data_IF_116917365412
#
_entry.id   IF_116917365412
#
_cell.length_a   1.000
_cell.length_b   1.000
_cell.length_c   1.000
_cell.angle_alpha   90.00
_cell.angle_beta   90.00
_cell.angle_gamma   90.00
#
_symmetry.space_group_name_H-M   'P 1'
#
loop_
_entity.id
_entity.type
_entity.pdbx_description
1 polymer ?
#
# COMPACT_ATOMS: atom_id res chain seq x y z
N UNK A 1 -16.35 -5.14 53.37
CA UNK A 1 -15.00 -4.11 53.60
C UNK A 1 -13.86 -3.97 52.27
N UNK A 2 -14.28 -3.54 51.59
CA UNK A 2 -14.34 -2.04 50.73
C UNK A 2 -12.70 -1.99 50.39
N UNK A 3 -13.09 -1.17 48.72
CA UNK A 3 -12.75 -0.20 48.47
C UNK A 3 -12.94 -0.45 46.65
N UNK A 4 -14.27 -0.09 46.20
CA UNK A 4 -14.57 1.03 45.66
C UNK A 4 -13.37 1.81 44.93
N UNK A 5 -13.30 1.32 43.42
CA UNK A 5 -12.18 2.09 42.50
C UNK A 5 -13.70 2.38 41.41
N UNK A 6 -14.44 3.20 41.95
CA UNK A 6 -15.32 3.83 41.44
C UNK A 6 -14.18 5.14 40.39
N UNK A 7 -13.66 5.35 39.60
CA UNK A 7 -13.03 6.44 38.77
C UNK A 7 -11.99 5.86 38.07
N UNK A 8 -12.17 6.03 36.83
CA UNK A 8 -11.32 6.79 35.47
C UNK A 8 -10.97 5.65 33.65
N UNK A 9 -13.00 5.10 34.17
CA UNK A 9 -12.52 4.44 32.24
C UNK A 9 -12.83 5.45 31.31
N UNK A 10 -13.40 6.36 32.08
CA UNK A 10 -13.49 7.39 30.64
C UNK A 10 -11.91 7.99 30.10
N UNK A 11 -10.81 8.22 30.89
CA UNK A 11 -9.69 8.60 30.62
C UNK A 11 -9.13 7.46 29.53
N UNK A 12 -9.58 5.86 29.66
CA UNK A 12 -8.61 5.18 28.99
C UNK A 12 -8.70 5.23 27.79
N UNK A 13 -10.09 5.14 27.04
CA UNK A 13 -10.42 5.74 25.14
C UNK A 13 -9.88 6.68 24.60
N UNK A 14 -10.11 7.90 25.34
CA UNK A 14 -9.40 9.31 25.02
C UNK A 14 -8.14 8.83 25.06
N UNK A 15 -7.28 8.69 25.88
CA UNK A 15 -5.85 8.25 26.10
C UNK A 15 -5.48 7.46 25.30
N UNK A 16 -6.07 6.16 24.80
CA UNK A 16 -5.72 5.25 23.72
C UNK A 16 -5.53 6.51 22.42
N UNK A 17 -6.62 7.11 22.02
CA UNK A 17 -7.15 7.61 20.99
C UNK A 17 -5.87 8.80 21.20
N UNK A 18 -5.26 9.48 21.98
CA UNK A 18 -4.30 10.34 21.99
C UNK A 18 -2.72 9.94 21.95
N UNK A 19 -2.90 8.77 21.85
CA UNK A 19 -1.38 7.99 21.61
C UNK A 19 -1.60 6.97 20.50
N UNK A 20 -2.60 6.36 19.85
CA UNK A 20 -2.89 6.00 18.32
C UNK A 20 -1.86 6.67 17.64
N UNK A 21 -1.42 5.52 16.57
CA UNK A 21 -0.41 6.32 15.97
C UNK A 21 -0.20 5.61 14.74
N UNK A 22 0.11 6.05 13.45
CA UNK A 22 0.63 4.97 12.40
C UNK A 22 0.71 3.76 12.48
N UNK A 23 1.85 3.49 13.16
CA UNK A 23 2.72 2.37 13.99
C UNK A 23 1.80 1.89 14.32
N UNK A 24 0.52 1.70 15.37
CA UNK A 24 -0.29 0.88 15.86
C UNK A 24 -1.22 0.67 14.80
N UNK A 25 -1.85 1.55 14.24
CA UNK A 25 -2.49 0.98 12.77
C UNK A 25 -1.99 -0.03 11.64
N UNK A 26 -0.94 0.03 11.68
CA UNK A 26 -0.25 -1.00 10.63
C UNK A 26 -0.20 -2.37 11.25
N UNK A 27 0.33 -2.18 12.61
CA UNK A 27 0.61 -3.30 13.29
C UNK A 27 -1.08 -4.06 13.85
N UNK A 28 -2.23 -3.64 14.38
CA UNK A 28 -3.63 -3.89 14.15
C UNK A 28 -3.87 -4.33 12.53
N UNK A 29 -3.63 -3.69 11.15
CA UNK A 29 -3.96 -4.48 9.84
C UNK A 29 -3.06 -5.81 9.86
N UNK A 30 -2.07 -5.77 10.07
CA UNK A 30 -1.13 -6.88 10.08
C UNK A 30 -1.87 -8.03 11.13
N UNK A 31 -2.04 -7.86 11.91
CA UNK A 31 -2.68 -9.01 13.17
C UNK A 31 -3.82 -9.34 12.64
N UNK A 32 -4.70 -8.55 12.08
CA UNK A 32 -6.01 -8.36 11.52
C UNK A 32 -5.64 -9.96 10.21
N UNK A 33 -4.97 -9.30 9.82
CA UNK A 33 -4.56 -10.58 8.37
C UNK A 33 -4.04 -11.73 8.31
N UNK A 34 -4.21 -12.16 9.74
CA UNK A 34 -3.31 -13.20 10.26
C UNK A 34 -5.21 -14.02 10.19
N UNK A 35 -6.10 -13.45 10.87
CA UNK A 35 -7.76 -14.30 10.25
C UNK A 35 -8.24 -14.11 9.49
N UNK A 36 -7.45 -14.12 8.40
CA UNK A 36 -8.48 -13.54 7.33
C UNK A 36 -7.89 -14.94 6.28
N UNK A 37 -8.82 -16.09 6.67
CA UNK A 37 -8.85 -17.24 6.40
C UNK A 37 -9.18 -17.70 4.58
N UNK A 38 -8.98 -18.87 4.68
CA UNK A 38 -9.16 -19.08 3.01
C UNK A 38 -10.38 -19.19 2.32
N UNK A 39 -11.45 -19.14 3.07
CA UNK A 39 -13.15 -19.16 3.59
C UNK A 39 -13.18 -17.47 3.04
N UNK A 40 -12.61 -16.64 3.82
CA UNK A 40 -12.75 -15.13 3.63
C UNK A 40 -12.55 -15.10 2.01
N UNK A 41 -11.00 -15.39 1.43
CA UNK A 41 -10.26 -15.05 0.68
C UNK A 41 -11.36 -15.69 -0.89
N UNK A 42 -11.79 -16.96 -0.62
CA UNK A 42 -12.98 -17.83 -1.66
C UNK A 42 -14.13 -17.13 -1.66
N UNK A 43 -14.42 -16.49 -0.63
CA UNK A 43 -16.06 -15.75 -1.23
C UNK A 43 -15.31 -14.24 -1.76
N UNK A 44 -14.96 -13.92 -1.40
CA UNK A 44 -14.06 -12.51 -2.42
C UNK A 44 -14.23 -12.88 -3.81
N UNK A 45 -13.08 -13.79 -3.67
CA UNK A 45 -12.66 -13.92 -5.11
C UNK A 45 -14.02 -14.73 -5.92
N UNK A 46 -14.70 -15.28 -5.27
CA UNK A 46 -16.20 -15.68 -6.19
C UNK A 46 -16.98 -14.90 -6.97
N UNK A 47 -16.83 -13.41 -6.51
CA UNK A 47 -17.79 -12.63 -7.19
C UNK A 47 -16.91 -12.18 -8.59
N UNK A 48 -15.64 -12.42 -8.57
CA UNK A 48 -15.22 -11.86 -9.47
C UNK A 48 -14.36 -12.97 -10.62
N UNK A 49 -14.47 -14.27 -9.72
CA UNK A 49 -13.79 -15.46 -10.90
C UNK A 49 -14.82 -17.29 -10.50
N UNK A 50 -15.89 -16.75 -10.50
CA UNK A 50 -16.75 -18.05 -9.97
C UNK A 50 -16.41 -19.26 -10.83
N UNK A 51 -15.96 -19.36 -12.13
CA UNK A 51 -15.60 -20.44 -12.82
C UNK A 51 -14.33 -21.03 -12.02
N UNK A 52 -13.21 -20.15 -11.13
CA UNK A 52 -12.45 -21.14 -10.17
C UNK A 52 -12.48 -21.36 -8.86
N UNK A 53 -13.39 -20.82 -7.89
CA UNK A 53 -13.78 -20.67 -6.84
C UNK A 53 -15.59 -21.79 -6.78
N UNK A 54 -15.42 -23.33 -6.76
CA UNK A 54 -16.51 -24.27 -6.95
C UNK A 54 -17.03 -24.61 -5.49
N UNK A 55 -16.07 -24.78 -4.20
CA UNK A 55 -16.23 -25.44 -2.97
C UNK A 55 -16.55 -24.31 -2.09
N UNK A 56 -16.91 -23.15 -2.39
CA UNK A 56 -17.35 -22.10 -1.24
C UNK A 56 -18.78 -21.77 -1.38
N UNK A 57 -18.98 -22.89 -0.30
CA UNK A 57 -20.80 -22.65 0.15
C UNK A 57 -21.37 -21.34 0.63
N UNK A 58 -20.68 -20.38 0.96
CA UNK A 58 -20.80 -18.61 1.60
C UNK A 58 -20.59 -19.27 3.30
N UNK A 59 -20.76 -18.09 4.30
CA UNK A 59 -21.36 -18.22 5.70
C UNK A 59 -22.54 -18.13 6.28
N UNK A 60 -22.40 -18.61 7.41
CA UNK A 60 -23.51 -19.00 8.05
C UNK A 60 -23.71 -17.96 8.84
N UNK A 61 -24.24 -16.74 7.79
CA UNK A 61 -24.71 -15.38 8.97
C UNK A 61 -26.04 -15.53 9.47
N UNK A 62 -26.66 -16.56 9.96
CA UNK A 62 -27.74 -16.85 10.89
C UNK A 62 -27.10 -17.34 11.95
N UNK A 63 -25.91 -17.67 12.84
CA UNK A 63 -25.69 -18.00 13.89
C UNK A 63 -24.24 -17.13 13.80
N UNK A 64 -23.21 -16.17 13.15
CA UNK A 64 -22.23 -16.18 13.19
C UNK A 64 -22.59 -14.43 13.78
N UNK A 65 -23.33 -13.73 12.88
CA UNK A 65 -24.08 -12.61 13.29
C UNK A 65 -24.37 -11.71 14.36
N UNK A 66 -25.21 -12.72 14.92
CA UNK A 66 -25.41 -12.20 16.38
C UNK A 66 -24.85 -12.53 17.43
N UNK A 67 -23.99 -13.11 17.28
CA UNK A 67 -22.31 -13.97 17.74
C UNK A 67 -21.73 -12.09 17.83
N UNK A 68 -21.32 -12.12 16.21
CA UNK A 68 -20.44 -10.90 16.37
C UNK A 68 -21.23 -9.51 16.81
N UNK A 69 -22.42 -9.10 16.48
CA UNK A 69 -23.02 -7.86 17.18
C UNK A 69 -22.89 -8.18 18.94
N UNK A 70 -23.64 -9.41 19.70
CA UNK A 70 -23.06 -9.32 20.81
C UNK A 70 -21.80 -8.76 21.55
N UNK A 71 -20.68 -9.80 20.43
CA UNK A 71 -19.24 -9.40 21.10
C UNK A 71 -19.11 -8.03 21.26
N UNK A 72 -19.72 -6.99 19.80
CA UNK A 72 -19.45 -5.78 19.83
C UNK A 72 -20.06 -4.94 20.88
N UNK A 73 -21.49 -4.94 21.10
CA UNK A 73 -21.84 -4.24 22.13
C UNK A 73 -20.81 -4.80 23.43
N UNK A 74 -20.63 -5.50 23.62
CA UNK A 74 -19.87 -6.36 24.95
C UNK A 74 -18.40 -5.27 24.83
N UNK A 75 -17.88 -5.52 24.13
CA UNK A 75 -16.41 -4.62 23.79
C UNK A 75 -16.69 -3.69 23.74
N UNK A 76 -17.92 -2.58 23.22
CA UNK A 76 -18.23 -0.95 23.76
C UNK A 76 -18.37 -0.71 24.88
N UNK A 77 -19.01 -1.51 26.14
CA UNK A 77 -19.13 -1.48 27.33
C UNK A 77 -17.66 -1.40 27.86
N UNK A 78 -17.32 -2.75 27.72
CA UNK A 78 -15.97 -2.59 28.56
C UNK A 78 -15.37 -1.70 28.38
N UNK A 79 -14.97 -0.87 27.34
CA UNK A 79 -14.47 0.58 27.02
C UNK A 79 -15.04 1.93 27.34
N UNK A 80 -16.50 1.47 28.03
CA UNK A 80 -17.06 2.99 28.65
C UNK A 80 -18.57 3.41 27.23
N UNK A 81 -18.45 2.66 26.68
CA UNK A 81 -19.88 3.15 26.02
C UNK A 81 -21.02 2.14 26.59
N UNK A 82 -21.40 2.44 27.92
CA UNK A 82 -22.38 1.70 28.57
C UNK A 82 -23.65 1.79 27.86
N UNK A 83 -24.34 3.00 27.35
CA UNK A 83 -25.23 2.90 26.70
C UNK A 83 -25.92 2.59 25.32
N UNK A 84 -24.26 1.55 24.64
CA UNK A 84 -24.64 0.86 23.33
C UNK A 84 -25.43 -0.38 23.48
N UNK A 85 -26.46 -0.35 22.49
CA UNK A 85 -27.26 -1.42 22.49
C UNK A 85 -27.13 -2.30 20.87
N UNK A 86 -27.60 -3.52 20.81
CA UNK A 86 -27.83 -3.84 19.03
C UNK A 86 -28.02 -3.63 18.10
N UNK A 87 -29.16 -2.65 18.62
CA UNK A 87 -29.80 -2.24 17.61
C UNK A 87 -28.97 -0.61 17.15
N UNK A 88 -28.08 -0.34 18.38
CA UNK A 88 -26.92 0.94 17.29
C UNK A 88 -26.09 0.34 16.77
N UNK A 89 -25.61 -0.86 16.71
CA UNK A 89 -24.73 -1.67 15.97
C UNK A 89 -25.28 -2.11 14.49
N UNK A 90 -26.72 -2.31 14.59
CA UNK A 90 -27.30 -2.76 13.55
C UNK A 90 -27.19 -1.16 12.77
N UNK A 91 -27.54 -0.26 13.23
CA UNK A 91 -28.36 0.99 12.49
C UNK A 91 -26.76 1.28 11.69
N UNK A 92 -25.15 0.75 12.99
CA UNK A 92 -24.44 0.90 12.14
C UNK A 92 -23.60 0.50 10.61
N UNK A 93 -23.79 -0.85 10.66
CA UNK A 93 -23.66 -1.98 9.66
C UNK A 93 -24.77 -1.24 8.76
N UNK A 94 -26.02 -1.31 8.75
CA UNK A 94 -27.20 -0.53 7.21
C UNK A 94 -26.50 0.04 6.90
N UNK A 95 -25.97 1.57 7.37
CA UNK A 95 -25.67 2.89 6.94
C UNK A 95 -24.39 2.43 6.05
N UNK A 96 -23.52 1.51 6.76
CA UNK A 96 -22.29 1.25 5.01
C UNK A 96 -22.40 0.35 4.53
N UNK A 97 -23.91 -0.06 4.36
CA UNK A 97 -24.53 -1.70 3.82
C UNK A 97 -23.88 -1.10 2.20
N UNK A 98 -23.80 0.05 1.75
CA UNK A 98 -23.96 0.51 0.41
C UNK A 98 -22.88 -0.14 -0.14
N UNK A 99 -23.12 -0.55 -1.30
CA UNK A 99 -22.21 -1.72 -2.41
C UNK A 99 -21.04 -0.06 -2.91
N UNK A 100 -19.75 -1.02 -2.47
CA UNK A 100 -18.43 -0.15 -2.98
C UNK A 100 -18.18 0.24 -4.18
N UNK A 101 -18.93 1.51 -4.83
CA UNK A 101 -18.77 2.25 -5.75
C UNK A 101 -17.36 2.70 -6.20
N UNK A 102 -17.05 2.51 -7.13
CA UNK A 102 -15.67 3.30 -7.40
C UNK A 102 -15.53 5.02 -7.40
N UNK A 103 -17.03 5.54 -7.15
CA UNK A 103 -16.91 6.80 -6.83
C UNK A 103 -16.00 7.28 -5.73
N UNK A 104 -15.81 6.34 -4.59
CA UNK A 104 -15.27 7.27 -3.88
C UNK A 104 -13.40 7.30 -4.14
N UNK A 105 -13.43 6.26 -5.22
CA UNK A 105 -11.85 5.98 -5.11
C UNK A 105 -11.34 7.24 -6.26
N UNK A 106 -12.46 7.53 -7.16
CA UNK A 106 -12.55 8.68 -8.34
C UNK A 106 -12.39 9.85 -7.18
N UNK A 107 -13.17 10.09 -6.18
CA UNK A 107 -12.92 10.94 -5.48
C UNK A 107 -11.70 11.13 -4.37
N UNK A 108 -10.50 9.98 -4.38
CA UNK A 108 -9.76 9.90 -3.60
C UNK A 108 -8.29 10.75 -5.06
N UNK A 109 -8.55 10.19 -5.87
CA UNK A 109 -7.69 10.49 -7.39
C UNK A 109 -7.96 11.95 -7.50
N UNK A 110 -9.15 12.56 -7.18
CA UNK A 110 -9.93 14.22 -7.62
C UNK A 110 -9.07 14.83 -6.63
N UNK A 111 -8.83 14.58 -5.27
CA UNK A 111 -8.44 15.27 -4.09
C UNK A 111 -7.32 14.98 -3.97
N UNK A 112 -6.61 13.71 -4.61
CA UNK A 112 -5.16 13.90 -4.41
C UNK A 112 -4.51 14.88 -5.88
N UNK A 113 -5.26 15.26 -6.74
CA UNK A 113 -4.81 15.76 -7.78
C UNK A 113 -5.46 17.31 -7.41
N UNK A 114 -6.46 17.83 -6.71
CA UNK A 114 -6.46 18.63 -5.84
C UNK A 114 -5.33 19.20 -4.93
N UNK A 115 -5.05 18.37 -4.48
CA UNK A 115 -3.81 18.50 -3.42
C UNK A 115 -2.42 18.21 -3.75
N UNK A 116 -1.94 17.80 -4.91
CA UNK A 116 -1.34 18.11 -5.82
C UNK A 116 -1.25 19.80 -6.90
N UNK A 117 -1.93 20.25 -6.82
CA UNK A 117 -2.16 21.81 -7.74
C UNK A 117 -2.47 22.63 -6.82
N UNK A 118 -2.89 22.48 -5.35
CA UNK A 118 -2.69 23.34 -4.31
C UNK A 118 -1.73 23.24 -3.73
N UNK A 119 -0.83 22.42 -3.62
CA UNK A 119 0.32 22.54 -2.55
C UNK A 119 1.83 22.73 -3.47
N UNK A 120 1.17 24.04 -4.51
CA UNK A 120 2.23 24.73 -5.21
C UNK A 120 2.78 25.48 -4.23
N UNK A 121 2.16 26.19 -3.41
CA UNK A 121 2.72 27.38 -2.40
C UNK A 121 4.06 26.55 -1.44
N UNK A 122 4.22 25.25 -1.12
CA UNK A 122 5.08 24.43 -0.53
C UNK A 122 6.36 23.75 -0.82
N UNK A 123 7.25 25.02 -1.25
CA UNK A 123 8.22 24.48 -2.12
C UNK A 123 8.11 23.88 -3.37
N UNK A 124 8.22 24.34 -4.43
CA UNK A 124 8.57 24.27 -5.97
C UNK A 124 9.93 23.24 -5.56
N UNK A 125 9.99 21.92 -5.29
CA UNK A 125 11.31 21.18 -5.87
C UNK A 125 10.08 20.16 -6.74
N UNK A 126 10.68 20.69 -8.34
CA UNK A 126 10.69 19.90 -9.60
C UNK A 126 11.25 18.80 -8.88
N UNK A 127 9.97 17.29 -9.66
CA UNK A 127 10.21 16.01 -8.97
C UNK A 127 11.58 16.04 -9.52
N UNK A 128 12.34 14.69 -8.77
CA UNK A 128 13.81 14.60 -8.76
C UNK A 128 14.27 13.66 -10.26
N UNK A 129 14.78 14.07 -11.19
CA UNK A 129 14.54 13.41 -12.08
C UNK A 129 16.35 12.62 -12.42
N UNK A 130 15.83 11.26 -12.75
CA UNK A 130 17.18 10.57 -12.50
C UNK A 130 17.61 10.05 -14.35
N UNK A 131 17.88 10.94 -15.22
CA UNK A 131 18.13 10.84 -16.49
C UNK A 131 18.97 10.07 -17.13
N UNK A 132 18.94 9.09 -18.11
CA UNK A 132 19.37 7.97 -18.72
C UNK A 132 21.21 8.32 -19.02
N UNK A 133 21.08 9.66 -19.18
CA UNK A 133 23.09 9.77 -18.68
C UNK A 133 23.92 10.25 -17.59
N UNK A 134 22.97 10.12 -16.69
CA UNK A 134 23.33 10.80 -15.26
C UNK A 134 23.17 9.39 -14.84
N UNK A 135 22.21 8.25 -14.67
CA UNK A 135 22.27 6.96 -14.46
C UNK A 135 23.34 6.79 -14.75
N UNK A 136 23.81 6.48 -16.32
CA UNK A 136 24.97 5.96 -17.13
C UNK A 136 26.35 6.36 -16.48
N UNK A 137 26.07 7.47 -15.87
CA UNK A 137 27.65 7.91 -15.53
C UNK A 137 27.64 7.37 -14.36
N UNK A 138 27.03 7.06 -13.11
CA UNK A 138 26.85 7.35 -11.89
C UNK A 138 27.28 5.74 -11.69
N UNK A 139 26.68 4.59 -12.49
CA UNK A 139 27.02 3.49 -12.80
C UNK A 139 29.13 3.25 -13.15
N UNK A 140 28.82 3.76 -14.19
CA UNK A 140 30.36 4.13 -14.45
C UNK A 140 31.06 4.40 -13.67
N UNK A 141 30.95 5.21 -12.74
CA UNK A 141 31.80 5.64 -11.53
C UNK A 141 31.64 5.10 -10.54
N UNK A 142 30.77 4.05 -10.03
CA UNK A 142 31.17 3.14 -8.97
C UNK A 142 31.78 1.84 -9.46
N UNK A 143 31.41 1.46 -10.87
CA UNK A 143 32.42 0.62 -11.37
C UNK A 143 33.93 0.88 -11.64
N UNK A 144 34.22 2.36 -11.30
CA UNK A 144 35.78 2.52 -11.25
C UNK A 144 36.53 2.52 -10.17
N UNK A 145 35.62 3.37 -9.00
CA UNK A 145 35.61 3.09 -7.87
C UNK A 145 35.89 1.82 -7.33
N UNK A 146 35.03 0.58 -7.40
CA UNK A 146 35.18 -0.47 -7.29
C UNK A 146 36.33 -1.53 -7.71
N UNK A 147 36.45 -1.37 -9.21
CA UNK A 147 37.96 -1.58 -9.52
C UNK A 147 39.53 -0.85 -8.76
N UNK A 148 39.46 0.20 -8.58
CA UNK A 148 40.45 0.69 -7.75
C UNK A 148 40.34 -0.17 -5.95
N UNK A 149 39.50 -0.10 -5.36
CA UNK A 149 39.35 -0.87 -4.37
C UNK A 149 39.92 -2.47 -4.34
N UNK A 150 39.45 -2.91 -5.40
CA UNK A 150 39.90 -4.41 -5.86
C UNK A 150 41.45 -4.67 -6.09
N UNK A 151 41.85 -3.65 -6.99
CA UNK A 151 43.30 -3.26 -7.49
C UNK A 151 44.27 -3.06 -6.16
N UNK A 152 43.61 -2.50 -5.14
CA UNK A 152 44.79 -1.94 -3.91
C UNK A 152 44.58 -2.78 -2.59
N UNK A 153 43.51 -3.32 -2.27
CA UNK A 153 43.13 -4.23 -1.37
C UNK A 153 44.43 -5.28 -1.34
N UNK A 154 44.67 -5.68 -0.20
CA UNK A 154 45.82 -6.57 -0.15
C UNK A 154 45.04 -7.86 -0.24
N UNK A 155 43.71 -7.73 0.50
CA UNK A 155 43.40 -9.01 0.85
C UNK A 155 42.31 -8.91 -0.10
N UNK A 156 42.56 -10.23 -1.35
CA UNK A 156 41.66 -10.44 -2.35
C UNK A 156 39.93 -10.54 -2.07
N UNK A 157 39.82 -11.45 -1.34
CA UNK A 157 38.88 -12.35 -0.25
C UNK A 157 37.99 -11.31 0.15
N UNK A 158 38.37 -9.87 0.77
CA UNK A 158 37.56 -9.16 1.37
C UNK A 158 37.07 -8.04 -0.12
N UNK A 159 38.14 -7.65 -0.81
CA UNK A 159 37.62 -6.52 -1.30
C UNK A 159 36.18 -6.97 -2.82
N UNK A 160 36.71 -8.52 -2.95
CA UNK A 160 35.75 -9.42 -4.01
C UNK A 160 34.48 -9.15 -3.01
N UNK A 161 34.34 -9.67 -1.58
CA UNK A 161 32.97 -9.72 -1.58
C UNK A 161 31.98 -8.24 -1.22
N UNK A 162 33.26 -7.69 -1.12
CA UNK A 162 32.76 -5.98 -0.99
C UNK A 162 32.06 -5.38 -2.92
N UNK A 163 32.88 -5.80 -3.38
CA UNK A 163 32.82 -5.93 -4.97
C UNK A 163 31.27 -6.02 -5.07
N UNK A 164 31.58 -7.56 -5.16
CA UNK A 164 30.17 -8.39 -5.58
C UNK A 164 28.82 -7.58 -4.63
N UNK A 165 28.93 -7.56 -3.69
CA UNK A 165 27.57 -7.03 -2.27
C UNK A 165 26.97 -5.32 -3.55
N UNK A 166 28.53 -4.60 -3.76
CA UNK A 166 27.91 -3.86 -4.16
C UNK A 166 27.11 -3.53 -5.37
N UNK A 167 27.89 -4.48 -6.50
CA UNK A 167 27.31 -4.68 -7.67
C UNK A 167 25.99 -5.58 -7.47
N UNK A 168 25.71 -6.53 -6.32
CA UNK A 168 24.24 -7.11 -6.12
C UNK A 168 23.15 -5.98 -6.50
N UNK A 169 23.47 -4.93 -5.29
CA UNK A 169 22.62 -3.48 -5.36
C UNK A 169 22.49 -2.69 -6.20
N UNK A 170 23.89 -2.71 -7.21
CA UNK A 170 23.52 -1.88 -8.33
C UNK A 170 22.32 -2.96 -9.70
N UNK A 171 22.31 -3.69 -9.46
CA UNK A 171 21.44 -4.48 -10.60
C UNK A 171 20.25 -4.13 -11.11
N UNK A 172 19.66 -3.54 -10.28
CA UNK A 172 18.00 -3.13 -10.86
C UNK A 172 18.57 -1.94 -11.33
N UNK A 173 19.16 -0.88 -10.65
CA UNK A 173 19.42 0.30 -12.16
C UNK A 173 20.44 -0.01 -13.28
N UNK A 174 21.07 -0.89 -13.15
CA UNK A 174 21.52 -2.06 -14.78
C UNK A 174 20.46 -2.36 -15.34
N UNK A 175 19.60 -3.03 -15.12
CA UNK A 175 18.21 -3.35 -15.55
C UNK A 175 17.30 -2.16 -16.27
N UNK A 176 17.59 -1.51 -15.11
CA UNK A 176 16.82 0.57 -15.86
C UNK A 176 17.45 1.24 -16.92
N UNK A 177 18.53 0.69 -16.89
CA UNK A 177 19.70 1.90 -18.23
C UNK A 177 18.91 0.45 -19.25
N UNK A 178 19.52 -0.77 -19.37
CA UNK A 178 18.98 -1.56 -20.14
C UNK A 178 17.71 -1.53 -21.28
N UNK A 179 16.84 -1.14 -19.70
CA UNK A 179 15.40 -1.15 -20.45
C UNK A 179 15.10 0.03 -21.30
N UNK A 180 15.46 1.18 -20.89
CA UNK A 180 15.86 2.69 -21.65
C UNK A 180 16.31 2.89 -22.89
N UNK A 181 17.53 1.77 -22.84
CA UNK A 181 18.08 1.73 -24.08
C UNK A 181 17.45 0.62 -25.44
N UNK A 182 16.66 -0.01 -24.78
CA UNK A 182 15.65 -0.99 -25.71
C UNK A 182 14.50 -0.26 -25.83
N UNK A 183 13.89 0.77 -25.23
CA UNK A 183 12.66 1.54 -25.43
C UNK A 183 13.39 2.39 -26.52
N UNK A 184 14.23 3.45 -26.35
CA UNK A 184 15.03 4.36 -27.46
C UNK A 184 15.15 3.49 -28.67
N UNK A 185 15.51 2.02 -28.60
CA UNK A 185 16.21 1.44 -30.23
C UNK A 185 14.60 1.10 -30.73
N UNK A 186 13.95 0.59 -29.97
CA UNK A 186 11.87 0.54 -30.90
C UNK A 186 11.87 1.86 -31.84
N UNK A 187 11.65 2.12 -33.04
CA UNK A 187 10.77 2.77 -33.39
C UNK A 187 9.37 2.19 -33.16
N UNK A 188 8.16 3.44 -32.48
CA UNK A 188 6.81 2.93 -32.09
C UNK A 188 6.48 3.32 -33.76
N UNK A 189 5.59 2.40 -33.92
CA UNK A 189 4.56 2.23 -35.29
C UNK A 189 3.97 3.40 -35.67
N UNK A 190 3.73 4.43 -34.69
CA UNK A 190 2.65 5.33 -35.30
C UNK A 190 3.29 5.52 -36.82
N UNK A 191 4.99 6.00 -36.50
CA UNK A 191 5.25 6.32 -37.92
C UNK A 191 4.97 5.69 -39.14
N UNK A 192 4.41 4.85 -39.29
CA UNK A 192 3.62 4.31 -40.90
C UNK A 192 2.14 4.76 -40.31
N UNK A 193 1.25 5.27 -39.25
CA UNK A 193 0.26 5.81 -39.37
C UNK A 193 -0.30 7.16 -39.25
N UNK A 194 0.45 8.15 -39.81
CA UNK A 194 0.78 9.50 -39.96
C UNK A 194 0.36 9.51 -41.54
N UNK A 195 -0.83 9.61 -41.58
CA UNK A 195 -1.25 10.01 -43.38
C UNK A 195 -0.76 11.54 -43.46
N UNK A 196 0.14 11.53 -44.52
CA UNK A 196 0.41 12.82 -44.98
C UNK A 196 -1.10 13.71 -46.00
N UNK A 197 -1.27 14.74 -45.39
CA UNK A 197 -2.25 15.73 -46.11
C UNK A 197 -1.96 15.88 -47.27
N UNK A 198 -3.49 15.38 -48.33
CA UNK A 198 -3.51 15.24 -49.28
C UNK A 198 -3.86 17.01 -49.80
N UNK A 199 -2.77 17.69 -50.50
CA UNK A 199 -3.01 18.74 -51.00
C UNK A 199 -3.95 19.07 -51.96
N UNK A 200 -5.38 19.66 -51.66
CA UNK A 200 -6.49 20.35 -52.52
C UNK A 200 -6.31 21.11 -53.17
N UNK A 201 -5.96 20.83 -54.77
CA UNK A 201 -5.91 21.95 -55.78
C UNK A 201 -7.31 22.36 -56.37
#
# INVERSE_FOLDING_TARGET
MNATEEGDDKASVLQFWKSFNIKHAIDIIVEAWGDVSKDCLSGVWRKLLPDLIHDFTGFDASEELPKIKENCVSLAKQVGFAEVEGADVEELLESHCEDLSTADLQQLVATGEIEDAENDEGQDAKPRELPTSLLSSILREVDKQLQILEDNDYNADRSRIAVCGVQSFLAPYEQLLCERRKTTKQQTLDVFFTSTPQEAV
#
